data_IF_029005203514
#
_entry.id   IF_029005203514
#
_cell.length_a   1.000
_cell.length_b   1.000
_cell.length_c   1.000
_cell.angle_alpha   90.00
_cell.angle_beta   90.00
_cell.angle_gamma   90.00
#
_symmetry.space_group_name_H-M   'P 1'
#
loop_
_entity.id
_entity.type
_entity.pdbx_description
1 polymer ?
#
# COMPACT_ATOMS: atom_id res chain seq x y z
N UNK A 1 -10.43 5.77 -21.59
CA UNK A 1 -10.30 5.15 -20.05
C UNK A 1 -9.05 5.01 -20.06
N UNK A 2 -8.16 6.03 -19.62
CA UNK A 2 -6.75 6.28 -19.44
C UNK A 2 -5.97 4.93 -19.00
N UNK A 3 -5.08 4.72 -19.83
CA UNK A 3 -4.27 3.49 -19.16
C UNK A 3 -3.30 3.72 -18.07
N UNK A 4 -3.35 4.91 -17.63
CA UNK A 4 -2.16 5.50 -16.48
C UNK A 4 -3.38 4.64 -15.26
N UNK A 5 -4.56 5.13 -15.24
CA UNK A 5 -5.36 4.68 -14.12
C UNK A 5 -5.52 3.57 -13.99
N UNK A 6 -5.26 2.57 -14.54
CA UNK A 6 -5.23 0.88 -14.82
C UNK A 6 -3.71 0.52 -13.82
N UNK A 7 -2.92 1.32 -14.72
CA UNK A 7 -1.40 0.69 -14.21
C UNK A 7 -1.69 1.37 -12.79
N UNK A 8 -1.77 2.64 -12.39
CA UNK A 8 -1.70 2.76 -11.03
C UNK A 8 -2.86 1.76 -9.79
N UNK A 9 -3.68 1.96 -10.44
CA UNK A 9 -4.13 0.75 -9.88
C UNK A 9 -3.87 -0.24 -9.25
N UNK A 10 -3.27 -1.07 -10.39
CA UNK A 10 -2.13 -2.33 -10.52
C UNK A 10 -0.80 -2.31 -9.35
N UNK A 11 -0.48 -0.95 -9.52
CA UNK A 11 0.72 -0.83 -8.69
C UNK A 11 0.35 -0.59 -7.05
N UNK A 12 -0.77 -0.23 -6.99
CA UNK A 12 -1.30 -0.29 -5.62
C UNK A 12 -1.96 -1.44 -4.79
N UNK A 13 -2.60 -2.50 -5.80
CA UNK A 13 -2.74 -3.46 -5.60
C UNK A 13 -1.55 -4.38 -4.91
N UNK A 14 -0.90 -4.51 -5.63
CA UNK A 14 0.80 -4.65 -5.53
C UNK A 14 1.51 -4.60 -4.49
N UNK A 15 1.10 -3.37 -3.68
CA UNK A 15 1.87 -2.51 -2.60
C UNK A 15 0.99 -3.27 -1.44
N UNK A 16 -0.06 -3.04 -1.38
CA UNK A 16 -1.08 -3.68 -0.93
C UNK A 16 -0.70 -5.10 -0.77
N UNK A 17 -0.47 -5.87 -1.68
CA UNK A 17 -0.54 -7.11 -1.47
C UNK A 17 0.85 -7.75 -0.63
N UNK A 18 1.70 -7.07 -1.08
CA UNK A 18 3.15 -7.34 -0.61
C UNK A 18 3.27 -6.95 1.19
N UNK A 19 2.34 -5.59 1.50
CA UNK A 19 2.37 -5.17 2.62
C UNK A 19 1.63 -6.30 3.56
N UNK A 20 0.69 -6.77 3.25
CA UNK A 20 0.01 -7.92 4.11
C UNK A 20 0.66 -8.75 3.83
N UNK A 21 0.93 -9.16 2.68
CA UNK A 21 1.51 -10.63 2.96
C UNK A 21 2.78 -10.64 3.71
N UNK A 22 3.43 -9.64 3.88
CA UNK A 22 4.73 -9.73 5.25
C UNK A 22 4.37 -9.65 6.28
N UNK A 23 2.70 -8.54 6.32
CA UNK A 23 2.69 -8.30 7.89
C UNK A 23 1.87 -9.36 9.00
N UNK A 24 1.14 -10.14 8.04
CA UNK A 24 -0.02 -11.14 8.37
C UNK A 24 1.08 -12.59 8.71
N UNK A 25 2.30 -12.44 7.68
CA UNK A 25 2.95 -13.87 7.75
C UNK A 25 3.71 -13.64 8.76
N UNK A 26 5.04 -12.52 9.06
CA UNK A 26 6.18 -12.30 9.37
C UNK A 26 5.83 -11.62 10.58
N UNK A 27 4.99 -10.23 11.16
CA UNK A 27 4.73 -9.93 12.12
C UNK A 27 3.50 -10.87 13.25
N UNK A 28 2.76 -11.08 12.35
CA UNK A 28 2.49 -11.84 13.25
C UNK A 28 2.90 -13.81 14.10
N UNK A 29 3.71 -13.59 12.96
CA UNK A 29 4.77 -14.94 13.93
C UNK A 29 5.64 -14.02 14.59
N UNK A 30 6.12 -13.44 14.86
CA UNK A 30 7.01 -12.43 15.30
C UNK A 30 6.02 -11.40 16.75
N UNK A 31 4.81 -12.30 16.95
CA UNK A 31 4.10 -11.62 18.05
C UNK A 31 3.77 -10.57 18.25
N UNK A 32 3.84 -9.92 17.00
CA UNK A 32 3.11 -8.26 17.32
C UNK A 32 2.08 -8.06 17.05
N UNK A 33 1.21 -7.17 18.46
CA UNK A 33 -0.19 -7.13 18.57
C UNK A 33 -0.57 -6.73 17.16
N UNK A 34 -1.78 -6.83 16.64
CA UNK A 34 -2.86 -6.99 15.35
C UNK A 34 -2.72 -5.39 15.85
N UNK A 35 -3.24 -4.22 16.44
CA UNK A 35 -3.31 -3.24 16.29
C UNK A 35 -1.93 -2.30 15.92
N UNK A 36 -1.15 -2.89 16.38
CA UNK A 36 0.60 -2.30 15.67
C UNK A 36 0.43 -2.63 14.15
N UNK A 37 0.30 -4.14 13.86
CA UNK A 37 0.07 -4.53 12.33
C UNK A 37 -0.31 -3.59 11.65
N UNK A 38 -1.76 -3.05 12.33
CA UNK A 38 -2.82 -1.93 11.58
C UNK A 38 -1.97 -0.84 10.89
N UNK A 39 -1.72 -0.37 12.23
CA UNK A 39 -0.65 1.37 12.06
C UNK A 39 0.45 1.00 11.13
N UNK A 40 1.34 0.06 11.31
CA UNK A 40 2.43 -0.35 10.29
C UNK A 40 1.81 -0.42 9.09
N UNK A 41 0.80 -1.39 8.50
CA UNK A 41 0.28 -1.47 7.39
C UNK A 41 -0.31 0.17 6.54
N UNK A 42 -0.82 0.59 7.63
CA UNK A 42 -1.34 2.07 7.26
C UNK A 42 -0.60 3.21 6.53
N UNK A 43 0.55 3.25 8.03
CA UNK A 43 1.92 4.07 7.52
C UNK A 43 2.35 3.79 6.26
N UNK A 44 3.08 2.55 5.94
CA UNK A 44 3.80 2.32 4.78
C UNK A 44 2.91 2.27 3.59
N UNK A 45 1.25 1.90 3.31
CA UNK A 45 0.72 2.48 2.43
C UNK A 45 0.03 3.69 2.18
N UNK A 46 0.55 4.98 3.22
CA UNK A 46 0.50 6.45 3.08
C UNK A 46 1.39 6.63 1.95
N UNK A 47 2.37 6.31 1.59
CA UNK A 47 3.27 6.12 0.53
C UNK A 47 3.03 6.11 -0.86
N UNK A 48 2.83 4.81 -1.13
CA UNK A 48 2.12 4.42 -2.03
C UNK A 48 1.02 5.45 -2.51
N UNK A 49 -0.20 5.42 -1.79
CA UNK A 49 -1.04 6.12 -2.20
C UNK A 49 -0.98 7.73 -2.65
N UNK A 50 0.06 8.67 -1.56
CA UNK A 50 0.22 9.83 -1.66
C UNK A 50 0.86 10.25 -3.18
N UNK A 51 1.92 9.14 -2.99
CA UNK A 51 2.76 9.14 -4.68
C UNK A 51 1.50 8.72 -5.61
N UNK A 52 1.00 7.90 -5.84
CA UNK A 52 -0.21 7.77 -6.85
C UNK A 52 -1.40 9.18 -6.81
N UNK A 53 -1.68 9.63 -5.99
CA UNK A 53 -1.79 11.59 -5.74
C UNK A 53 -1.65 12.10 -6.54
N UNK A 54 -0.43 12.40 -6.71
CA UNK A 54 0.62 13.88 -6.60
C UNK A 54 0.83 13.26 -8.11
N UNK A 55 1.37 12.43 -8.44
CA UNK A 55 1.43 11.69 -10.09
C UNK A 55 0.03 12.20 -10.58
N UNK A 56 -1.13 12.20 -10.24
CA UNK A 56 -2.36 12.48 -11.00
C UNK A 56 -2.67 14.04 -11.04
N UNK A 57 -2.03 14.72 -9.95
CA UNK A 57 -2.37 16.16 -10.14
C UNK A 57 -1.24 16.72 -10.72
N UNK A 58 0.01 15.99 -11.48
CA UNK A 58 1.05 16.97 -12.04
C UNK A 58 0.93 16.63 -13.50
N UNK A 59 -0.64 16.63 -13.99
CA UNK A 59 -0.68 15.41 -15.13
C UNK A 59 -2.07 16.05 -15.94
N UNK A 60 -2.57 17.32 -15.33
CA UNK A 60 -3.45 18.22 -15.58
C UNK A 60 -3.00 19.32 -15.48
#
# INVERSE_FOLDING_TARGET
MRRDGVVKAIALLLAVGMVLGFASTYLAQAGVPGWLIILLVLVVLAVPVVAAVRSGRRER
#
